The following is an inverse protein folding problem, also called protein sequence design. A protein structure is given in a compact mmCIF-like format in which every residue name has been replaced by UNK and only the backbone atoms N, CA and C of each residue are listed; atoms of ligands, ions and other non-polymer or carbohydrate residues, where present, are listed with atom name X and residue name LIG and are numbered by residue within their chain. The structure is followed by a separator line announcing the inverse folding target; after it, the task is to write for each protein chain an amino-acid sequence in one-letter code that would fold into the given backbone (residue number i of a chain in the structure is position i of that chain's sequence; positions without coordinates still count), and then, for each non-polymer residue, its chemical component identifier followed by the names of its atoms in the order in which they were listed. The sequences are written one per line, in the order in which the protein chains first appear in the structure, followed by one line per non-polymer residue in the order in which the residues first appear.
data_IF_858627619196
#
_entry.id   IF_858627619196
#
_cell.length_a   1.000
_cell.length_b   1.000
_cell.length_c   1.000
_cell.angle_alpha   90.00
_cell.angle_beta   90.00
_cell.angle_gamma   90.00
#
_symmetry.space_group_name_H-M   'P 1'
#
loop_
_entity.id
_entity.type
_entity.pdbx_description
1 polymer ?
#
# COMPACT_ATOMS: atom_id res chain seq x y z
N UNK A 1 -8.63 -9.08 14.91
CA UNK A 1 -7.46 -8.55 13.80
C UNK A 1 -9.11 -8.21 13.03
N UNK A 2 -9.14 -7.11 12.15
CA UNK A 2 -10.57 -6.64 11.44
C UNK A 2 -10.99 -7.88 10.33
N UNK A 3 -10.17 -8.92 9.47
CA UNK A 3 -10.64 -9.72 8.59
C UNK A 3 -10.32 -8.92 7.56
N UNK A 4 -9.84 -7.73 7.29
CA UNK A 4 -10.23 -6.18 5.96
C UNK A 4 -8.61 -7.05 5.16
N UNK A 5 -8.95 -7.83 3.66
CA UNK A 5 -8.04 -7.81 2.98
C UNK A 5 -7.59 -6.12 2.91
N UNK A 6 -6.52 -5.62 3.84
CA UNK A 6 -5.70 -4.18 3.03
C UNK A 6 -4.61 -4.50 2.19
N UNK A 7 -4.17 -3.51 1.21
CA UNK A 7 -3.45 -3.32 0.34
C UNK A 7 -2.33 -2.59 0.65
N UNK A 8 -1.53 -2.09 0.95
CA UNK A 8 -0.83 -0.80 1.05
C UNK A 8 0.61 -0.32 0.60
N UNK A 9 0.69 0.06 -0.48
CA UNK A 9 1.63 0.64 -1.61
C UNK A 9 2.29 1.32 -0.94
N UNK A 10 3.77 1.39 -0.93
CA UNK A 10 4.71 1.87 -0.49
C UNK A 10 5.90 2.26 -1.69
N UNK A 11 6.96 3.38 -1.59
CA UNK A 11 7.84 3.41 -2.43
C UNK A 11 8.89 2.48 -2.22
N UNK A 12 10.08 2.03 -2.92
CA UNK A 12 10.99 1.03 -2.87
C UNK A 12 11.66 1.33 -1.90
N UNK A 13 12.07 2.74 -1.22
CA UNK A 13 12.89 3.07 -0.97
C UNK A 13 12.18 3.58 0.80
N UNK A 14 11.55 2.96 0.89
CA UNK A 14 10.50 3.01 2.52
C UNK A 14 11.48 2.41 3.46
N UNK A 15 11.98 2.84 4.38
CA UNK A 15 12.07 2.16 5.83
C UNK A 15 11.75 0.53 5.86
N UNK A 16 12.53 -0.39 5.93
CA UNK A 16 12.31 -1.60 6.86
C UNK A 16 11.37 -1.58 7.64
N UNK A 17 11.44 -0.69 8.83
CA UNK A 17 10.73 -0.64 10.08
C UNK A 17 9.06 -0.39 9.58
N UNK A 18 8.76 0.37 9.02
CA UNK A 18 7.62 0.53 8.58
C UNK A 18 6.45 -0.09 8.01
N UNK A 19 7.52 -1.10 6.72
CA UNK A 19 7.77 -2.01 6.22
C UNK A 19 6.97 -3.48 7.05
N UNK A 20 7.86 -3.44 8.08
CA UNK A 20 7.62 -4.40 8.70
C UNK A 20 6.25 -4.51 9.64
N UNK A 21 5.90 -3.21 10.68
CA UNK A 21 4.86 -2.81 11.06
C UNK A 21 3.63 -2.63 10.56
N UNK A 22 3.54 -2.57 8.80
CA UNK A 22 2.67 -2.86 8.15
C UNK A 22 2.12 -3.89 7.89
N UNK A 23 2.96 -5.21 7.45
CA UNK A 23 2.69 -6.28 7.75
C UNK A 23 2.23 -7.17 8.35
N UNK A 24 2.71 -6.71 9.66
CA UNK A 24 1.89 -7.29 10.92
C UNK A 24 0.36 -6.78 11.41
N UNK A 25 -0.14 -6.05 10.34
CA UNK A 25 -1.48 -5.73 10.49
C UNK A 25 -2.05 -6.83 9.39
N UNK A 26 -1.40 -7.58 8.83
CA UNK A 26 -2.34 -8.33 7.65
C UNK A 26 -2.41 -7.71 6.69
N UNK A 27 -1.76 -6.89 6.33
CA UNK A 27 -1.86 -6.00 4.95
C UNK A 27 -0.63 -6.67 3.99
N UNK A 28 -1.34 -6.41 2.86
CA UNK A 28 0.12 -6.98 2.09
C UNK A 28 0.39 -5.85 1.24
N UNK A 29 1.98 -5.53 1.91
CA UNK A 29 2.83 -3.88 0.96
C UNK A 29 3.52 -4.31 -0.16
N UNK A 30 2.68 -3.70 -0.71
CA UNK A 30 3.22 -3.40 -2.18
C UNK A 30 4.47 -1.94 -2.30
N UNK A 31 5.94 -2.51 -2.51
CA UNK A 31 6.85 -2.02 -3.30
C UNK A 31 6.85 -1.11 -4.27
N UNK A 32 6.38 0.15 -4.46
CA UNK A 32 6.51 0.25 -5.90
C UNK A 32 6.72 1.60 -6.22
N UNK A 33 7.24 2.30 -7.30
CA UNK A 33 7.79 3.51 -7.46
C UNK A 33 9.36 4.23 -6.37
N UNK A 34 9.61 5.20 -6.40
CA UNK A 34 10.77 5.84 -6.04
C UNK A 34 9.91 7.24 -5.43
N UNK A 35 9.11 7.16 -5.41
CA UNK A 35 8.78 8.99 -4.86
C UNK A 35 6.66 8.32 -4.47
N UNK A 36 6.30 9.55 -4.26
CA UNK A 36 4.92 9.43 -3.41
C UNK A 36 3.87 9.14 -4.57
N UNK A 37 4.39 9.90 -5.83
CA UNK A 37 3.09 9.90 -7.18
C UNK A 37 3.43 8.50 -7.41
N UNK A 38 4.02 8.21 -7.67
CA UNK A 38 4.85 6.51 -8.36
C UNK A 38 3.71 5.89 -7.15
N UNK A 39 3.55 5.97 -6.15
CA UNK A 39 3.54 4.83 -5.27
C UNK A 39 1.22 4.96 -5.57
N UNK A 40 0.76 6.50 -5.78
CA UNK A 40 -0.02 7.01 -6.19
C UNK A 40 -1.04 6.19 -7.11
N UNK A 41 -0.28 6.40 -8.25
CA UNK A 41 -0.22 6.01 -9.56
C UNK A 41 -0.65 3.91 -10.07
N UNK A 42 0.27 3.71 -8.52
CA UNK A 42 -0.02 2.01 -8.63
C UNK A 42 -1.04 1.24 -8.28
N UNK A 43 -1.23 2.89 -6.74
CA UNK A 43 -2.53 2.36 -5.83
C UNK A 43 -3.76 2.56 -6.60
N UNK A 44 -3.62 3.31 -7.44
CA UNK A 44 -5.28 3.63 -8.80
C UNK A 44 -5.21 2.68 -9.54
N UNK A 45 -3.74 2.14 -10.38
CA UNK A 45 -3.97 1.07 -10.89
C UNK A 45 -4.81 -0.32 -9.82
N UNK A 46 -4.00 -0.67 -8.83
CA UNK A 46 -5.10 -1.35 -8.10
C UNK A 46 -6.29 -1.67 -7.92
N UNK A 47 -6.78 -0.29 -7.84
CA UNK A 47 -8.33 -0.05 -7.43
C UNK A 47 -9.16 -0.18 -8.36
N UNK A 48 -9.08 0.34 -9.74
CA UNK A 48 -9.47 -0.31 -10.58
C UNK A 48 -9.52 -1.83 -11.47
N UNK A 49 -8.07 -1.98 -10.77
CA UNK A 49 -8.15 -3.70 -12.02
C UNK A 49 -8.56 -4.62 -10.94
N UNK A 50 -8.53 -4.43 -9.56
CA UNK A 50 -9.14 -5.08 -8.44
C UNK A 50 -10.60 -4.60 -7.82
N UNK A 51 -10.75 -3.96 -8.35
CA UNK A 51 -12.32 -3.24 -7.71
C UNK A 51 -12.18 -2.88 -6.18
N UNK A 52 -11.26 -2.53 -5.68
CA UNK A 52 -10.92 -1.82 -4.20
C UNK A 52 -11.26 -0.38 -3.98
N UNK A 53 -11.26 -0.42 -2.59
CA UNK A 53 -11.44 0.82 -1.68
C UNK A 53 -10.09 1.90 -2.29
N UNK A 54 -9.85 2.88 -2.53
CA UNK A 54 -8.58 3.92 -1.87
C UNK A 54 -8.57 4.32 -1.04
N UNK A 55 -7.90 4.21 0.30
CA UNK A 55 -7.91 4.94 1.64
C UNK A 55 -6.67 5.71 0.90
N UNK A 56 -6.40 7.40 1.05
CA UNK A 56 -5.53 7.88 1.40
C UNK A 56 -5.14 8.50 2.75
N UNK A 57 -4.02 8.53 3.31
CA UNK A 57 -3.68 9.07 4.68
C UNK A 57 -3.65 10.54 4.30
N UNK A 58 -4.61 11.39 4.74
CA UNK A 58 -4.84 12.71 4.62
C UNK A 58 -3.94 13.41 5.42
#
# INVERSE_FOLDING_TARGET
MLGIDGKVVMPKGAPKSKVAATCDYSAEVVLHGDNFNDTLAKASDIVELEGRIFYSPL
#
